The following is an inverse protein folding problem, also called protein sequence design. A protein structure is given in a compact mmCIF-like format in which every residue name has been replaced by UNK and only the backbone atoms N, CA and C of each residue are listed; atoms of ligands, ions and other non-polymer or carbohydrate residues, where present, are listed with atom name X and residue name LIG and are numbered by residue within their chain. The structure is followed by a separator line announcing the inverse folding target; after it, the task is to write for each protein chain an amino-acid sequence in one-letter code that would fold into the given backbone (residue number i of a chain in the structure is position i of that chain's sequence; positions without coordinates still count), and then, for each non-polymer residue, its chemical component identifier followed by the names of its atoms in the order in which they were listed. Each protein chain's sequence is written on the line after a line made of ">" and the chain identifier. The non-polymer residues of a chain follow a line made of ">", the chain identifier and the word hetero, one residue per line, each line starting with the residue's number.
data_IF_183500658095
#
_entry.id   IF_183500658095
#
_cell.length_a   1.000
_cell.length_b   1.000
_cell.length_c   1.000
_cell.angle_alpha   90.00
_cell.angle_beta   90.00
_cell.angle_gamma   90.00
#
_symmetry.space_group_name_H-M   'P 1'
#
loop_
_entity.id
_entity.type
_entity.pdbx_description
1 polymer ?
#
# COMPACT_ATOMS: atom_id res chain seq x y z
N UNK A 1 -5.78 0.84 -46.48
CA UNK A 1 -6.37 1.11 -45.51
C UNK A 1 -6.05 -0.10 -44.33
N UNK A 2 -4.73 -0.21 -44.16
CA UNK A 2 -3.79 -1.10 -42.96
C UNK A 2 -3.11 -0.24 -41.90
N UNK A 3 -3.03 1.25 -42.25
CA UNK A 3 -2.36 1.60 -41.46
C UNK A 3 -3.05 2.32 -39.79
N UNK A 4 -4.68 2.59 -40.19
CA UNK A 4 -5.03 2.71 -38.76
C UNK A 4 -5.75 1.67 -37.91
N UNK A 5 -5.70 0.36 -38.37
CA UNK A 5 -5.25 -0.90 -37.66
C UNK A 5 -4.74 -1.13 -36.74
N UNK A 6 -3.06 -0.28 -36.94
CA UNK A 6 -2.24 -0.80 -36.52
C UNK A 6 -1.64 0.48 -35.11
N UNK A 7 -2.57 1.62 -35.69
CA UNK A 7 -1.93 2.76 -34.51
C UNK A 7 -3.31 2.49 -33.21
N UNK A 8 -4.19 2.00 -33.46
CA UNK A 8 -5.74 2.25 -32.95
C UNK A 8 -5.28 0.77 -31.92
N UNK A 9 -4.93 -0.27 -31.95
CA UNK A 9 -3.93 -1.59 -31.55
C UNK A 9 -2.86 -1.01 -30.46
N UNK A 10 -1.50 -0.40 -31.08
CA UNK A 10 -1.18 0.15 -30.22
C UNK A 10 -1.38 1.33 -28.74
N UNK A 11 -2.40 2.18 -29.28
CA UNK A 11 -2.99 3.38 -28.55
C UNK A 11 -4.16 2.42 -27.37
N UNK A 12 -4.41 1.37 -27.56
CA UNK A 12 -4.88 0.87 -26.52
C UNK A 12 -4.30 -0.05 -25.43
N UNK A 13 -3.11 -0.67 -25.71
CA UNK A 13 -2.12 -1.14 -24.77
C UNK A 13 -1.52 -0.03 -24.01
N UNK A 14 -1.64 0.94 -24.29
CA UNK A 14 -1.40 2.56 -23.75
C UNK A 14 -1.97 3.08 -23.04
N UNK A 15 -3.39 1.90 -22.19
CA UNK A 15 -4.02 2.33 -21.30
C UNK A 15 -4.26 1.15 -20.54
N UNK A 16 -2.90 0.81 -19.73
CA UNK A 16 -3.32 0.13 -18.13
C UNK A 16 -3.88 1.33 -17.46
N UNK A 17 -4.91 0.92 -17.27
CA UNK A 17 -5.70 1.72 -16.18
C UNK A 17 -4.73 1.92 -14.98
N UNK A 18 -4.79 2.73 -14.11
CA UNK A 18 -3.69 2.85 -12.96
C UNK A 18 -3.69 1.60 -12.48
N UNK A 19 -5.04 1.02 -12.12
CA UNK A 19 -5.87 0.05 -10.73
C UNK A 19 -5.08 -1.24 -11.20
N UNK A 20 -5.00 -1.38 -12.65
CA UNK A 20 -4.37 -2.65 -13.38
C UNK A 20 -2.80 -2.57 -13.21
N UNK A 21 -2.30 -1.62 -13.32
CA UNK A 21 -0.82 -1.04 -13.23
C UNK A 21 -0.20 -1.71 -11.94
N UNK A 22 -1.37 -0.92 -10.53
CA UNK A 22 -0.71 -1.53 -9.13
C UNK A 22 -1.21 -2.72 -8.67
N UNK A 23 -2.11 -3.51 -9.54
CA UNK A 23 -2.32 -4.95 -9.27
C UNK A 23 -1.28 -5.66 -10.26
N UNK A 24 -0.58 -5.25 -11.08
CA UNK A 24 0.72 -6.15 -11.44
C UNK A 24 1.73 -5.39 -10.86
N UNK A 25 1.77 -4.33 -10.12
CA UNK A 25 2.93 -4.27 -8.84
C UNK A 25 2.95 -5.05 -7.53
N UNK A 26 1.98 -5.27 -7.03
CA UNK A 26 1.48 -5.70 -6.23
C UNK A 26 1.44 -7.41 -6.24
N UNK A 27 1.04 -8.11 -7.47
CA UNK A 27 1.35 -9.42 -7.96
C UNK A 27 3.01 -9.90 -7.84
N UNK A 28 3.46 -8.71 -8.44
CA UNK A 28 4.79 -8.58 -8.90
C UNK A 28 6.18 -8.47 -7.35
N UNK A 29 5.31 -7.98 -6.39
CA UNK A 29 5.71 -7.37 -5.24
C UNK A 29 6.05 -8.83 -4.48
N UNK A 30 4.53 -9.43 -4.24
CA UNK A 30 4.14 -10.46 -3.80
C UNK A 30 5.08 -11.96 -4.22
N UNK A 31 5.36 -11.77 -5.58
CA UNK A 31 6.17 -12.68 -6.15
C UNK A 31 7.50 -12.56 -5.33
N UNK A 32 8.42 -11.60 -5.84
CA UNK A 32 9.82 -11.25 -6.00
C UNK A 32 10.21 -11.51 -4.24
N UNK A 33 9.19 -10.92 -3.20
CA UNK A 33 9.75 -10.94 -1.71
C UNK A 33 10.79 -10.21 -1.50
N UNK A 34 11.75 -9.66 -2.20
CA UNK A 34 13.15 -8.95 -2.37
C UNK A 34 13.34 -7.50 -2.07
N UNK A 35 12.10 -7.14 -1.55
CA UNK A 35 12.13 -5.50 -1.11
C UNK A 35 12.36 -4.85 -1.92
N UNK A 36 12.37 -5.04 -3.53
CA UNK A 36 13.08 -3.59 -4.76
C UNK A 36 11.29 -3.14 -5.35
N UNK A 37 11.42 -2.02 -5.10
CA UNK A 37 10.59 -1.49 -5.98
C UNK A 37 9.95 -2.07 -7.44
N UNK A 38 9.17 -2.92 -7.43
CA UNK A 38 8.86 -3.10 -9.45
C UNK A 38 8.77 -2.16 -10.51
N UNK A 39 9.70 -1.35 -10.56
CA UNK A 39 9.96 0.29 -11.24
C UNK A 39 9.86 -0.53 -12.73
N UNK A 40 10.04 -1.64 -12.91
CA UNK A 40 10.46 -2.52 -14.00
C UNK A 40 9.20 -3.10 -14.66
N UNK A 41 7.94 -3.02 -13.91
CA UNK A 41 6.73 -3.36 -14.55
C UNK A 41 6.26 -2.89 -15.26
N UNK A 42 5.96 -3.27 -16.23
CA UNK A 42 5.30 -2.43 -17.83
C UNK A 42 3.87 -1.80 -17.04
N UNK A 43 4.31 -0.43 -17.63
CA UNK A 43 3.07 0.97 -17.19
C UNK A 43 3.27 1.42 -15.96
N UNK A 44 4.32 1.12 -15.25
CA UNK A 44 4.78 1.62 -13.83
C UNK A 44 5.56 3.08 -14.27
N UNK A 45 6.42 3.66 -15.10
CA UNK A 45 6.88 4.82 -15.16
C UNK A 45 5.53 5.92 -15.77
N UNK A 46 5.04 5.18 -16.53
CA UNK A 46 3.66 6.32 -17.22
C UNK A 46 2.51 6.82 -16.03
N UNK A 47 2.24 5.63 -15.69
CA UNK A 47 1.48 5.65 -14.27
C UNK A 47 1.40 6.28 -13.27
N UNK A 48 2.58 5.83 -12.78
CA UNK A 48 3.35 6.71 -11.32
C UNK A 48 4.57 7.88 -11.65
N UNK A 49 5.34 7.71 -12.66
CA UNK A 49 6.13 8.47 -12.72
C UNK A 49 7.23 8.35 -12.06
N UNK A 50 7.25 8.14 -10.61
CA UNK A 50 8.69 7.47 -9.99
C UNK A 50 8.24 6.74 -8.81
N UNK A 51 9.31 6.53 -8.18
CA UNK A 51 9.28 5.30 -6.89
C UNK A 51 8.49 5.93 -5.44
N UNK A 52 8.65 7.21 -5.46
CA UNK A 52 7.53 7.99 -4.67
C UNK A 52 6.54 7.96 -4.21
N UNK A 53 5.85 8.53 -5.55
CA UNK A 53 4.13 7.73 -6.16
C UNK A 53 3.83 6.59 -6.14
N UNK A 54 4.99 5.87 -6.88
CA UNK A 54 3.98 4.25 -6.59
C UNK A 54 4.51 3.90 -4.89
N UNK A 55 5.45 3.71 -4.07
CA UNK A 55 5.46 3.69 -3.04
C UNK A 55 4.12 4.43 -2.16
N UNK A 56 3.39 5.31 -2.36
CA UNK A 56 2.53 6.06 -1.85
C UNK A 56 1.28 5.44 -2.09
N UNK A 57 1.42 4.84 -3.40
CA UNK A 57 0.14 4.29 -4.08
C UNK A 57 0.06 2.82 -3.31
N UNK A 58 1.49 2.16 -2.98
CA UNK A 58 1.30 1.30 -2.22
C UNK A 58 0.91 1.25 -0.52
N UNK A 59 1.49 1.94 0.19
CA UNK A 59 1.08 2.54 1.21
C UNK A 59 -0.40 3.21 1.71
N UNK A 60 -1.33 3.60 0.83
CA UNK A 60 -2.63 3.36 0.57
C UNK A 60 -3.29 2.64 0.29
N UNK A 61 -3.08 1.83 -0.13
CA UNK A 61 -2.94 -0.03 -0.99
C UNK A 61 -3.40 -0.13 0.49
N UNK A 62 -2.01 -0.67 1.54
CA UNK A 62 -1.79 -1.32 2.47
C UNK A 62 -2.94 -1.03 3.71
N UNK A 63 -2.68 0.39 3.50
CA UNK A 63 -3.97 1.68 4.35
C UNK A 63 -5.44 1.28 4.39
N UNK A 64 -6.00 1.17 3.25
CA UNK A 64 -7.14 0.46 3.23
C UNK A 64 -7.17 -1.03 3.06
N UNK A 65 -6.45 -1.49 3.21
CA UNK A 65 -6.76 -3.35 3.28
C UNK A 65 -6.86 -3.46 4.84
N UNK A 66 -6.10 -2.78 5.80
CA UNK A 66 -5.44 -2.82 6.97
C UNK A 66 -7.06 -2.19 7.76
N UNK A 67 -7.41 -1.06 7.27
CA UNK A 67 -8.54 -0.36 8.03
C UNK A 67 -9.83 -1.04 7.97
N UNK A 68 -10.05 -1.51 6.69
CA UNK A 68 -10.95 -2.84 5.89
C UNK A 68 -11.21 -3.98 6.56
N UNK A 69 -9.86 -4.83 7.09
CA UNK A 69 -10.22 -5.91 8.29
C UNK A 69 -10.25 -5.56 9.70
N UNK A 70 -9.69 -4.45 10.13
CA UNK A 70 -10.32 -3.68 11.38
C UNK A 70 -11.32 -3.62 11.37
N UNK A 71 -11.95 -2.63 10.77
CA UNK A 71 -13.42 -2.78 10.40
C UNK A 71 -14.58 -3.98 10.86
N UNK A 72 -13.94 -5.03 9.95
CA UNK A 72 -14.41 -5.91 9.65
C UNK A 72 -14.80 -6.86 11.00
N UNK A 73 -13.09 -7.29 11.75
CA UNK A 73 -12.66 -7.53 13.36
C UNK A 73 -13.98 -7.57 13.90
N UNK A 74 -14.01 -5.52 14.58
CA UNK A 74 -15.06 -5.08 14.79
C UNK A 74 -16.17 -4.96 15.10
N UNK A 75 -16.94 -5.48 13.84
CA UNK A 75 -18.10 -5.60 13.69
C UNK A 75 -18.57 -6.79 14.73
N UNK A 76 -17.90 -7.80 14.98
CA UNK A 76 -18.46 -8.95 15.63
C UNK A 76 -18.29 -8.49 17.42
N UNK A 77 -17.87 -7.59 17.76
CA UNK A 77 -18.26 -6.70 19.17
C UNK A 77 -16.83 -7.31 19.81
N UNK A 78 -15.70 -8.17 19.41
CA UNK A 78 -14.71 -8.41 20.23
C UNK A 78 -14.31 -7.66 21.66
N UNK A 79 -14.25 -8.59 22.72
CA UNK A 79 -13.94 -8.45 24.07
C UNK A 79 -12.28 -7.92 24.15
N UNK A 80 -12.05 -8.51 23.00
CA UNK A 80 -10.32 -7.85 23.35
C UNK A 80 -9.76 -7.21 21.78
N UNK A 81 -10.25 -5.86 21.73
CA UNK A 81 -9.86 -4.95 21.03
C UNK A 81 -8.12 -5.49 20.55
N UNK A 82 -7.53 -5.37 21.01
CA UNK A 82 -5.83 -5.54 20.56
C UNK A 82 -5.77 -6.65 19.94
N UNK A 83 -6.43 -7.62 20.46
CA UNK A 83 -6.26 -9.02 19.08
C UNK A 83 -6.99 -9.02 18.60
N UNK A 84 -7.95 -8.37 18.38
CA UNK A 84 -8.81 -7.87 16.97
C UNK A 84 -7.84 -7.33 16.18
N UNK A 85 -7.10 -6.31 16.69
CA UNK A 85 -6.59 -5.75 15.84
C UNK A 85 -5.17 -6.51 15.36
N UNK A 86 -4.50 -6.95 15.77
CA UNK A 86 -3.32 -8.00 15.63
C UNK A 86 -4.07 -9.24 14.05
N UNK A 87 -5.04 -9.54 14.58
CA UNK A 87 -6.15 -10.40 13.44
C UNK A 87 -5.97 -9.98 12.22
N UNK A 88 -6.98 -8.23 12.23
CA UNK A 88 -6.66 -7.64 10.72
C UNK A 88 -5.61 -7.16 10.28
N UNK A 89 -4.18 -6.93 11.14
CA UNK A 89 -2.76 -7.09 11.08
C UNK A 89 -2.35 -8.12 9.82
N UNK A 90 -2.18 -8.94 10.53
CA UNK A 90 -2.07 -10.56 10.00
C UNK A 90 -2.74 -11.07 8.44
N UNK A 91 -4.03 -10.53 8.51
CA UNK A 91 -5.23 -10.85 7.67
C UNK A 91 -4.48 -9.78 6.22
N UNK A 92 -3.97 -8.71 6.16
CA UNK A 92 -3.31 -7.58 5.55
C UNK A 92 -2.19 -7.98 5.11
N UNK A 93 -1.22 -8.53 6.10
CA UNK A 93 0.19 -9.12 5.53
C UNK A 93 -0.07 -10.36 4.84
N UNK A 94 -0.71 -11.11 5.15
CA UNK A 94 -1.23 -12.71 4.43
C UNK A 94 -2.08 -12.13 2.70
N UNK A 95 -2.64 -10.93 2.62
CA UNK A 95 -2.45 -10.74 1.16
C UNK A 95 -1.76 -9.74 0.90
N UNK A 96 -0.97 -8.97 1.40
CA UNK A 96 -0.02 -8.04 0.64
C UNK A 96 1.85 -8.36 1.08
N UNK A 97 2.10 -9.29 1.43
CA UNK A 97 3.29 -9.67 2.05
C UNK A 97 4.54 -8.51 1.20
N UNK A 98 4.91 -8.76 0.32
CA UNK A 98 5.57 -8.04 -0.58
C UNK A 98 5.40 -6.42 -0.41
N UNK A 99 4.30 -5.95 -0.22
CA UNK A 99 3.76 -4.47 -0.01
C UNK A 99 4.21 -4.18 1.09
N UNK A 100 3.94 -4.84 1.93
CA UNK A 100 4.95 -4.86 3.50
C UNK A 100 6.20 -4.73 3.60
N UNK A 101 6.92 -5.53 3.06
CA UNK A 101 7.87 -5.75 2.97
C UNK A 101 8.66 -4.55 2.19
N UNK A 102 8.38 -4.30 1.15
CA UNK A 102 8.29 -3.07 0.63
C UNK A 102 8.84 -1.75 1.50
N UNK A 103 7.18 -1.90 1.81
CA UNK A 103 6.94 -0.15 2.75
C UNK A 103 8.15 -0.41 4.17
N UNK A 104 8.54 -1.54 4.60
CA UNK A 104 9.42 -1.86 5.71
C UNK A 104 10.91 -1.29 5.51
N UNK A 105 11.20 -1.68 4.04
CA UNK A 105 12.69 -1.48 3.63
C UNK A 105 12.75 -0.18 3.42
N UNK A 106 11.95 0.73 2.42
CA UNK A 106 11.85 1.89 2.14
C UNK A 106 12.09 3.09 3.55
N UNK A 107 10.96 2.79 4.62
CA UNK A 107 11.08 3.03 6.01
C UNK A 107 12.31 3.08 6.58
N UNK A 108 12.86 2.15 6.35
CA UNK A 108 14.73 2.13 7.05
C UNK A 108 15.34 2.38 6.29
N UNK A 109 15.41 2.10 5.00
CA UNK A 109 16.45 2.94 4.06
C UNK A 109 15.32 3.82 2.86
N UNK A 110 15.60 4.56 3.28
CA UNK A 110 14.76 5.58 2.25
C UNK A 110 15.69 6.04 0.86
N UNK A 111 15.35 6.31 0.03
CA UNK A 111 16.44 7.33 -1.61
C UNK A 111 16.78 8.10 -0.68
N UNK A 112 15.78 9.21 -0.28
CA UNK A 112 16.41 10.53 0.01
C UNK A 112 15.48 10.99 1.31
N UNK A 113 15.61 12.03 1.43
CA UNK A 113 14.99 13.33 2.74
C UNK A 113 13.38 12.93 2.43
N UNK A 114 13.15 13.78 0.94
CA UNK A 114 11.51 13.12 1.26
C UNK A 114 10.66 12.18 1.32
N UNK A 115 11.41 11.06 0.81
CA UNK A 115 10.71 9.60 0.89
C UNK A 115 10.72 9.37 2.52
N UNK A 116 12.00 9.45 3.38
CA UNK A 116 11.90 9.35 4.40
C UNK A 116 11.03 10.16 5.36
N UNK A 117 10.91 11.17 4.69
CA UNK A 117 9.79 12.32 5.76
C UNK A 117 8.02 11.82 5.25
N UNK A 118 7.95 11.28 4.01
CA UNK A 118 6.79 10.92 3.84
C UNK A 118 6.46 9.19 4.77
N UNK A 119 7.24 8.49 4.36
CA UNK A 119 7.82 6.74 5.11
C UNK A 119 7.68 7.17 7.26
N UNK A 120 7.82 8.04 7.41
CA UNK A 120 8.01 8.53 9.16
C UNK A 120 6.19 8.98 9.29
N UNK A 121 6.14 9.83 8.34
CA UNK A 121 4.20 10.52 8.02
C UNK A 121 3.21 9.15 8.35
N UNK A 122 3.65 8.69 7.11
CA UNK A 122 2.86 7.27 6.90
C UNK A 122 2.92 6.26 8.01
N UNK A 123 3.51 6.05 8.83
CA UNK A 123 4.11 4.83 9.68
C UNK A 123 3.33 5.82 11.07
N UNK A 124 3.35 6.75 11.02
CA UNK A 124 3.06 7.65 12.40
C UNK A 124 1.18 7.57 12.33
N UNK A 125 0.89 7.72 11.06
CA UNK A 125 -0.82 6.96 11.07
C UNK A 125 -1.16 6.04 10.94
N UNK A 126 -0.15 5.06 10.06
CA UNK A 126 -0.24 3.64 10.54
C UNK A 126 -0.74 3.15 12.24
N UNK A 127 0.42 3.63 13.37
CA UNK A 127 0.37 3.73 14.54
C UNK A 127 -0.72 4.47 15.03
N UNK A 128 -0.94 5.30 14.62
CA UNK A 128 -2.08 5.76 14.95
C UNK A 128 -3.45 5.11 15.14
N UNK A 129 -4.10 4.95 13.92
CA UNK A 129 -4.99 4.39 13.53
C UNK A 129 -5.58 2.63 14.43
N UNK A 130 -4.05 2.22 14.47
CA UNK A 130 -4.02 0.52 15.11
C UNK A 130 -3.93 1.18 16.37
N UNK A 131 -3.53 1.81 17.24
CA UNK A 131 -3.40 2.08 18.93
C UNK A 131 -5.59 2.67 19.16
N UNK A 132 -5.54 3.50 17.81
CA UNK A 132 -7.19 4.21 18.48
C UNK A 132 -8.34 2.60 18.14
N UNK A 133 -8.17 1.89 17.36
CA UNK A 133 -8.82 0.76 17.04
C UNK A 133 -8.40 -0.39 18.14
N UNK A 134 -7.57 -0.77 18.89
CA UNK A 134 -7.20 -1.32 19.98
C UNK A 134 -7.95 -0.79 21.23
N UNK A 135 -8.34 0.51 21.12
CA UNK A 135 -8.70 0.93 22.27
C UNK A 135 -7.83 1.73 23.48
N UNK A 136 -7.04 1.65 22.96
CA UNK A 136 -4.98 2.47 23.54
C UNK A 136 -4.99 4.08 23.52
N UNK A 137 -5.79 4.26 22.73
CA UNK A 137 -5.81 6.05 22.32
C UNK A 137 -6.87 6.03 23.19
N UNK A 138 -7.03 6.89 24.54
CA UNK A 138 -7.70 7.43 25.72
C UNK A 138 -7.92 8.62 24.85
N UNK A 139 -8.91 9.44 25.59
CA UNK A 139 -9.31 11.09 25.16
C UNK A 139 -8.71 11.71 24.90
N UNK A 140 -6.88 11.48 25.61
CA UNK A 140 -6.40 12.85 25.79
C UNK A 140 -5.33 13.29 25.05
N UNK A 141 -4.82 12.07 23.91
CA UNK A 141 -3.61 12.43 22.94
C UNK A 141 -4.45 12.90 21.60
N UNK A 142 -5.04 13.61 21.64
CA UNK A 142 -5.62 14.87 20.26
C UNK A 142 -5.47 15.90 20.53
N UNK A 143 -5.10 16.56 21.68
CA UNK A 143 -4.72 17.66 22.16
C UNK A 143 -3.32 18.27 22.57
N UNK A 144 -2.24 18.18 21.33
CA UNK A 144 -1.19 18.03 21.08
C UNK A 144 -0.57 19.00 19.95
#
# INVERSE_FOLDING_TARGET
>A
MSVINEELTMTWKSFHNRGETLRAVIETANARLDARLPMDVDGVAETFGDELTLLGALQLKWHTRLSGHVEQQLLSQPMDLERAVVAAWIATYDELPGVRALLDHYRSHPLDDEMGWAMARATVKERVLMATMAGQSGIGDLAG
#
